data_IF_466054709430
#
_entry.id   IF_466054709430
#
_cell.length_a   1.000
_cell.length_b   1.000
_cell.length_c   1.000
_cell.angle_alpha   90.00
_cell.angle_beta   90.00
_cell.angle_gamma   90.00
#
_symmetry.space_group_name_H-M   'P 1'
#
loop_
_entity.id
_entity.type
_entity.pdbx_description
1 polymer ?
#
# COMPACT_ATOMS: atom_id res chain seq x y z
N UNK A 1 8.90 -4.73 31.00
CA UNK A 1 9.42 -4.60 29.70
C UNK A 1 8.73 -4.02 28.84
N UNK A 2 9.71 -2.91 28.10
CA UNK A 2 8.74 -1.63 27.42
C UNK A 2 8.32 -2.61 26.28
N UNK A 3 7.39 -2.63 25.39
CA UNK A 3 6.98 -3.03 24.22
C UNK A 3 7.70 -2.12 22.95
N UNK A 4 8.19 -2.79 22.39
CA UNK A 4 9.55 -2.46 20.91
C UNK A 4 8.07 -2.27 19.77
N UNK A 5 7.48 -0.72 19.49
CA UNK A 5 7.10 -0.30 18.72
C UNK A 5 7.04 0.50 17.93
N UNK A 6 6.73 0.16 16.47
CA UNK A 6 6.86 1.30 15.47
C UNK A 6 5.86 2.36 15.52
N UNK A 7 6.07 3.70 15.79
CA UNK A 7 5.10 4.88 15.57
C UNK A 7 5.39 5.37 14.29
N UNK A 8 4.00 6.00 13.52
CA UNK A 8 4.29 6.76 12.09
C UNK A 8 2.94 7.16 11.78
N UNK A 9 3.33 8.43 12.06
CA UNK A 9 2.09 9.36 11.83
C UNK A 9 0.96 8.89 13.06
N UNK A 10 1.92 9.02 14.33
CA UNK A 10 1.04 9.27 15.34
C UNK A 10 -0.02 7.88 15.64
N UNK A 11 0.06 6.48 14.88
CA UNK A 11 -0.67 5.45 15.49
C UNK A 11 1.02 4.59 15.44
N UNK A 12 0.72 3.81 16.68
CA UNK A 12 1.81 2.60 16.98
C UNK A 12 1.19 1.35 16.45
N UNK A 13 2.26 0.78 15.81
CA UNK A 13 2.41 -0.69 15.69
C UNK A 13 3.37 -1.52 15.63
N UNK A 14 2.91 -2.91 15.86
CA UNK A 14 3.36 -3.94 16.95
C UNK A 14 4.74 -5.07 15.57
N UNK A 15 4.37 -4.83 14.52
CA UNK A 15 5.36 -5.13 13.91
C UNK A 15 5.95 -4.01 13.37
N UNK A 16 7.00 -4.43 12.73
CA UNK A 16 8.40 -3.56 12.19
C UNK A 16 8.42 -3.86 10.74
N UNK A 17 7.47 -4.98 10.37
CA UNK A 17 8.12 -5.69 8.92
C UNK A 17 6.22 -4.58 8.27
N UNK A 18 6.73 -4.58 7.03
CA UNK A 18 5.55 -4.09 5.99
C UNK A 18 6.11 -4.75 5.15
N UNK A 19 4.83 -5.27 4.34
CA UNK A 19 4.93 -5.63 2.90
C UNK A 19 3.56 -5.62 2.32
N UNK A 20 4.36 -5.65 0.25
CA UNK A 20 3.44 -4.87 -0.78
C UNK A 20 2.63 -6.26 -0.83
N UNK A 21 1.76 -5.81 -1.96
CA UNK A 21 0.87 -6.71 -2.27
C UNK A 21 0.55 -7.07 -4.09
N UNK A 22 1.95 -6.83 -4.97
CA UNK A 22 1.73 -6.42 -6.18
C UNK A 22 2.34 -7.62 -6.75
N UNK A 23 2.86 -8.81 -6.10
CA UNK A 23 3.27 -10.05 -6.93
C UNK A 23 3.35 -10.97 -6.35
N UNK A 24 2.08 -11.76 -5.83
CA UNK A 24 1.40 -12.66 -5.48
C UNK A 24 0.39 -12.92 -6.61
N UNK A 25 -0.10 -13.95 -6.83
CA UNK A 25 -0.47 -15.14 -7.73
C UNK A 25 -1.66 -14.62 -7.35
N UNK A 26 -2.71 -15.00 -6.33
CA UNK A 26 -3.73 -14.09 -5.93
C UNK A 26 -3.87 -12.91 -4.83
N UNK A 27 -5.06 -12.74 -4.69
CA UNK A 27 -5.88 -11.64 -3.41
C UNK A 27 -5.31 -13.01 -2.47
N UNK A 28 -6.21 -14.04 -2.16
CA UNK A 28 -5.69 -15.10 -1.00
C UNK A 28 -4.23 -14.98 -0.93
N UNK A 29 -3.71 -15.80 -1.44
CA UNK A 29 -2.58 -15.51 -1.13
C UNK A 29 -1.30 -14.11 -0.42
N UNK A 30 -2.02 -13.08 -0.71
CA UNK A 30 -2.04 -12.10 -0.05
C UNK A 30 -2.10 -11.88 1.48
N UNK A 31 -3.60 -12.51 1.66
CA UNK A 31 -3.94 -12.39 3.01
C UNK A 31 -3.19 -13.92 3.58
N UNK A 32 -2.96 -14.69 3.29
CA UNK A 32 -2.37 -15.97 3.80
C UNK A 32 -0.77 -15.58 4.08
N UNK A 33 0.18 -14.91 2.90
CA UNK A 33 1.38 -14.12 3.40
C UNK A 33 1.41 -12.90 4.64
N UNK A 34 0.23 -12.18 4.53
CA UNK A 34 0.09 -11.15 5.35
C UNK A 34 0.12 -11.59 6.96
N UNK A 35 -1.21 -12.49 7.14
CA UNK A 35 -1.26 -13.22 8.25
C UNK A 35 0.27 -14.34 8.64
N UNK A 36 0.50 -15.03 8.27
CA UNK A 36 2.12 -15.81 8.15
C UNK A 36 3.33 -14.84 8.66
N UNK A 37 2.83 -13.48 8.48
CA UNK A 37 4.36 -12.19 8.30
C UNK A 37 3.80 -11.59 9.90
N UNK A 38 2.67 -11.80 10.17
CA UNK A 38 2.22 -10.31 11.42
C UNK A 38 2.80 -8.95 11.10
N UNK A 39 2.41 -8.73 9.95
CA UNK A 39 2.66 -7.56 9.30
C UNK A 39 1.06 -6.47 9.61
N UNK A 40 1.73 -5.29 10.34
CA UNK A 40 0.36 -4.57 10.60
C UNK A 40 0.16 -3.25 9.31
N UNK A 41 1.13 -3.36 8.54
CA UNK A 41 0.77 -2.13 7.24
C UNK A 41 1.07 -3.01 6.05
N UNK A 42 0.40 -3.27 4.91
CA UNK A 42 0.41 -3.48 3.83
C UNK A 42 0.53 -2.13 2.78
N UNK A 43 1.39 -2.47 1.45
CA UNK A 43 1.56 -1.43 0.57
C UNK A 43 0.25 -1.89 -0.67
N UNK A 44 -0.18 -0.63 -1.12
CA UNK A 44 -1.48 -1.33 -1.79
C UNK A 44 -0.44 0.20 -3.45
N UNK A 45 -0.58 -0.71 -4.61
CA UNK A 45 -0.55 0.84 -5.87
C UNK A 45 -1.89 1.19 -6.45
N UNK A 46 -2.06 2.26 -5.99
CA UNK A 46 -3.45 2.76 -6.09
C UNK A 46 -3.56 2.47 -7.56
N UNK A 47 -2.97 2.49 -9.07
CA UNK A 47 -2.96 2.31 -10.11
C UNK A 47 -3.73 0.74 -10.53
N UNK A 48 -3.67 -0.28 -9.47
CA UNK A 48 -4.14 -1.89 -9.42
C UNK A 48 -5.18 -1.83 -8.65
N UNK A 49 -6.00 -1.02 -8.24
CA UNK A 49 -6.87 -1.07 -7.36
C UNK A 49 -7.86 -0.59 -8.07
N UNK A 50 -9.06 -2.22 -8.54
CA UNK A 50 -10.11 -1.76 -8.97
C UNK A 50 -11.07 -0.82 -7.88
N UNK A 51 -11.79 0.03 -7.95
CA UNK A 51 -11.95 1.03 -7.55
C UNK A 51 -13.98 1.08 -8.53
N UNK A 52 -13.73 1.05 -9.77
CA UNK A 52 -14.81 0.97 -10.04
C UNK A 52 -15.66 0.13 -10.81
N UNK A 53 -15.22 -1.20 -11.23
CA UNK A 53 -16.07 -2.56 -11.40
C UNK A 53 -16.80 -3.11 -10.27
N UNK A 54 -17.88 -3.19 -9.94
CA UNK A 54 -17.84 -4.24 -8.78
C UNK A 54 -18.26 -5.80 -8.81
N UNK A 55 -17.93 -6.16 -9.86
CA UNK A 55 -17.68 -7.61 -10.23
C UNK A 55 -16.34 -7.93 -10.29
N UNK A 56 -15.45 -7.20 -10.39
CA UNK A 56 -13.93 -7.60 -9.89
C UNK A 56 -13.55 -7.79 -8.24
N UNK A 57 -12.99 -8.90 -8.27
CA UNK A 57 -12.34 -9.21 -7.22
C UNK A 57 -11.70 -8.21 -6.74
N UNK A 58 -11.56 -8.00 -5.23
CA UNK A 58 -10.51 -6.46 -4.89
C UNK A 58 -9.90 -7.50 -3.71
N UNK A 59 -8.65 -6.62 -3.83
CA UNK A 59 -7.91 -7.18 -2.37
C UNK A 59 -8.55 -6.65 -0.92
N UNK A 60 -9.17 -6.00 -0.63
CA UNK A 60 -10.41 -5.85 0.56
C UNK A 60 -11.22 -6.92 0.28
N UNK A 61 -11.69 -7.53 -0.26
CA UNK A 61 -12.37 -8.58 -0.16
C UNK A 61 -11.77 -10.07 0.47
N UNK A 62 -10.39 -9.58 0.46
CA UNK A 62 -9.52 -10.69 1.26
C UNK A 62 -9.17 -10.46 2.78
N UNK A 63 -8.76 -9.02 2.55
CA UNK A 63 -7.81 -8.08 3.84
C UNK A 63 -8.36 -7.02 4.53
N UNK A 64 -9.12 -6.95 5.20
CA UNK A 64 -9.69 -6.39 6.10
C UNK A 64 -9.25 -4.68 6.63
N UNK A 65 -9.92 -3.59 5.67
CA UNK A 65 -8.54 -2.36 5.75
C UNK A 65 -8.52 -1.98 7.26
N UNK A 66 -9.77 -2.35 8.01
CA UNK A 66 -10.03 -2.45 9.69
C UNK A 66 -8.89 -2.35 10.59
N UNK A 67 -8.35 -4.05 10.05
CA UNK A 67 -7.86 -4.66 11.14
C UNK A 67 -6.05 -4.37 10.45
N UNK A 68 -6.28 -3.75 9.25
CA UNK A 68 -4.44 -3.88 8.46
C UNK A 68 -4.44 -2.10 8.19
N UNK A 69 -3.46 -1.73 8.22
CA UNK A 69 -2.99 -0.37 7.74
C UNK A 69 -2.87 -0.40 5.97
N UNK A 70 -3.91 -0.26 5.28
CA UNK A 70 -3.27 0.37 4.05
C UNK A 70 -3.10 1.74 3.51
N UNK A 71 -1.60 1.45 3.27
CA UNK A 71 -0.43 2.15 2.58
C UNK A 71 -0.87 2.21 1.05
N UNK A 72 -1.11 3.42 0.65
CA UNK A 72 -0.83 3.75 -0.47
C UNK A 72 0.38 4.20 -1.25
N UNK A 73 0.22 3.62 -2.32
CA UNK A 73 1.65 4.39 -2.98
C UNK A 73 1.59 4.71 -4.59
N UNK A 74 2.43 5.15 -4.92
CA UNK A 74 2.84 6.04 -6.43
C UNK A 74 3.46 4.77 -7.24
N UNK A 75 3.61 4.19 -6.90
CA UNK A 75 4.02 2.43 -7.98
C UNK A 75 3.98 3.06 -9.51
N UNK A 76 4.75 2.98 -10.11
CA UNK A 76 4.95 3.34 -11.60
C UNK A 76 4.77 5.02 -12.12
N UNK A 77 4.71 6.19 -11.22
CA UNK A 77 4.90 7.10 -11.34
C UNK A 77 6.31 7.82 -11.79
N UNK A 78 6.51 8.17 -12.74
CA UNK A 78 7.73 9.39 -13.43
C UNK A 78 8.14 10.66 -13.32
N UNK A 79 6.90 11.10 -12.90
CA UNK A 79 6.85 12.48 -12.51
C UNK A 79 6.17 13.10 -11.37
N UNK A 80 6.53 14.42 -10.59
CA UNK A 80 6.17 14.67 -9.66
C UNK A 80 4.38 14.74 -10.07
N UNK A 81 4.16 14.98 -11.12
CA UNK A 81 2.79 15.72 -11.31
C UNK A 81 1.89 14.16 -11.21
N UNK A 82 2.40 13.34 -11.78
CA UNK A 82 1.84 11.77 -11.81
C UNK A 82 1.32 11.32 -10.40
N UNK A 83 2.80 11.61 -9.62
CA UNK A 83 2.56 11.02 -8.22
C UNK A 83 1.58 12.19 -7.62
N UNK A 84 1.46 13.04 -7.27
CA UNK A 84 0.29 14.30 -7.20
C UNK A 84 -1.10 14.01 -7.64
N UNK A 85 -1.21 13.38 -8.77
CA UNK A 85 -2.60 13.11 -9.50
C UNK A 85 -2.90 11.95 -8.53
N UNK A 86 -2.03 11.21 -8.71
CA UNK A 86 -2.52 9.45 -7.91
C UNK A 86 -2.90 9.08 -6.45
N UNK A 87 -1.72 10.56 -5.57
CA UNK A 87 -1.89 10.29 -4.32
C UNK A 87 -3.20 11.25 -3.83
N UNK A 88 -3.86 12.21 -4.82
CA UNK A 88 -5.10 12.90 -4.69
C UNK A 88 -6.21 12.10 -5.09
N UNK A 89 -6.39 10.86 -5.68
CA UNK A 89 -6.97 10.19 -5.70
C UNK A 89 -7.47 9.05 -5.00
N UNK A 90 -5.98 8.59 -4.79
CA UNK A 90 -6.07 7.73 -3.31
C UNK A 90 -6.77 8.67 -2.19
N UNK A 91 -6.00 9.76 -1.85
CA UNK A 91 -7.06 10.48 -0.85
C UNK A 91 -8.52 10.61 -0.84
N UNK A 92 -9.41 11.25 -2.30
CA UNK A 92 -10.70 11.04 -2.56
C UNK A 92 -11.37 9.54 -2.21
N UNK A 93 -10.67 8.49 -2.75
CA UNK A 93 -11.06 6.88 -2.65
C UNK A 93 -11.18 6.45 -1.65
N UNK A 94 -10.24 6.99 -0.44
CA UNK A 94 -10.10 5.75 0.82
C UNK A 94 -9.88 6.93 1.77
N UNK A 95 -9.70 8.36 1.72
CA UNK A 95 -9.80 8.98 2.72
C UNK A 95 -7.99 8.76 3.44
N UNK A 96 -7.28 8.42 2.73
CA UNK A 96 -6.20 8.04 3.10
C UNK A 96 -5.06 9.13 3.43
N UNK A 97 -4.48 9.61 4.78
CA UNK A 97 -4.03 10.12 5.46
C UNK A 97 -2.23 10.48 4.93
N UNK A 98 -2.14 8.74 5.17
CA UNK A 98 -0.58 8.32 5.03
C UNK A 98 -0.35 7.55 3.29
N UNK A 99 1.07 7.53 3.45
CA UNK A 99 1.38 7.67 1.78
C UNK A 99 2.26 7.31 1.74
N UNK A 100 2.70 6.22 0.73
CA UNK A 100 4.26 5.95 0.18
C UNK A 100 4.14 6.45 -1.17
N UNK A 101 5.07 7.53 -1.00
CA UNK A 101 5.62 8.52 -2.18
C UNK A 101 6.89 7.47 -3.29
N UNK A 102 6.55 7.49 -4.19
CA UNK A 102 7.37 6.38 -4.94
C UNK A 102 7.60 7.56 -6.41
N UNK A 103 8.37 8.20 -6.45
CA UNK A 103 9.04 8.86 -8.20
C UNK A 103 10.38 8.24 -9.08
N UNK A 104 10.09 7.31 -9.78
CA UNK A 104 10.88 6.72 -10.69
C UNK A 104 11.68 7.11 -11.35
N UNK A 105 12.70 7.15 -11.63
CA UNK A 105 13.53 7.92 -12.98
C UNK A 105 13.43 6.79 -14.25
N UNK A 106 13.25 5.91 -13.93
CA UNK A 106 13.18 4.77 -14.74
C UNK A 106 12.96 3.01 -14.97
N UNK A 107 12.24 3.06 -15.70
CA UNK A 107 11.33 1.62 -15.62
C UNK A 107 12.36 0.34 -15.63
N UNK A 108 13.08 -0.03 -16.04
CA UNK A 108 14.70 -0.79 -15.95
C UNK A 108 15.37 -0.94 -14.28
N UNK A 109 15.67 0.27 -13.86
CA UNK A 109 16.14 0.58 -12.49
C UNK A 109 15.30 0.65 -11.45
N UNK A 110 14.48 1.54 -11.42
CA UNK A 110 13.31 1.76 -10.84
C UNK A 110 13.83 2.36 -9.44
N UNK A 111 14.79 3.05 -9.56
CA UNK A 111 15.50 4.45 -8.42
C UNK A 111 15.18 5.24 -8.87
N UNK A 112 14.99 6.02 -7.34
CA UNK A 112 14.08 7.31 -7.70
C UNK A 112 14.59 8.18 -8.20
N UNK A 113 13.84 9.54 -8.91
CA UNK A 113 13.88 10.21 -9.03
C UNK A 113 14.28 11.23 -7.78
N UNK A 114 15.69 11.88 -8.04
CA UNK A 114 16.36 12.83 -6.74
C UNK A 114 16.40 14.12 -7.21
#
# INVERSE_FOLDING_TARGET
MTTDTLTIAGKSYASRLIIGTGKYKSYAENAAALEASGADIVTVAVRRVNLSDPSKERLTDHIDPKKVTFLPNTAGCFTADDALRTLRLAREAGDWKLVKLEVLADQKTLYPDM
#
